data_IF_199586688265
#
_entry.id   IF_199586688265
#
_cell.length_a   1.000
_cell.length_b   1.000
_cell.length_c   1.000
_cell.angle_alpha   90.00
_cell.angle_beta   90.00
_cell.angle_gamma   90.00
#
_symmetry.space_group_name_H-M   'P 1'
#
loop_
_entity.id
_entity.type
_entity.pdbx_description
1 polymer ?
#
# COMPACT_ATOMS: atom_id res chain seq x y z
N UNK A 1 -0.14 -24.36 -7.01
CA UNK A 1 -0.86 -23.65 -6.31
C UNK A 1 -2.10 -24.93 -6.53
N UNK A 2 -3.26 -25.10 -5.73
CA UNK A 2 -4.12 -25.97 -6.05
C UNK A 2 -5.17 -25.62 -6.89
N UNK A 3 -5.84 -25.68 -8.04
CA UNK A 3 -6.79 -24.70 -8.64
C UNK A 3 -8.59 -26.02 -8.59
N UNK A 4 -9.16 -25.85 -7.55
CA UNK A 4 -10.58 -26.15 -7.84
C UNK A 4 -11.49 -25.73 -8.72
N UNK A 5 -12.16 -26.86 -9.07
CA UNK A 5 -13.07 -26.86 -10.20
C UNK A 5 -14.94 -26.92 -9.67
N UNK A 6 -15.33 -26.31 -10.66
CA UNK A 6 -17.25 -26.17 -9.90
C UNK A 6 -17.52 -27.89 -10.20
N UNK A 7 -17.11 -28.48 -11.04
CA UNK A 7 -17.46 -30.20 -11.19
C UNK A 7 -16.38 -31.27 -9.49
N UNK A 8 -16.19 -30.27 -8.93
CA UNK A 8 -15.26 -30.59 -7.60
C UNK A 8 -13.71 -31.43 -8.10
N UNK A 9 -13.59 -31.43 -9.55
CA UNK A 9 -12.19 -31.71 -9.73
C UNK A 9 -11.06 -30.85 -9.34
N UNK A 10 -9.88 -31.00 -9.06
CA UNK A 10 -8.84 -30.15 -9.13
C UNK A 10 -7.61 -30.56 -9.64
N UNK A 11 -6.51 -29.12 -9.67
CA UNK A 11 -5.30 -29.56 -10.52
C UNK A 11 -4.31 -28.62 -9.70
N UNK A 12 -3.08 -29.07 -9.96
CA UNK A 12 -2.18 -28.45 -9.69
C UNK A 12 -1.64 -27.81 -10.84
N UNK A 13 -1.28 -26.56 -10.91
CA UNK A 13 -1.11 -25.49 -11.42
C UNK A 13 0.02 -24.69 -11.11
N UNK A 14 1.31 -24.34 -11.90
CA UNK A 14 1.78 -23.56 -11.69
C UNK A 14 2.03 -21.84 -11.89
N UNK A 15 2.22 -20.74 -11.08
CA UNK A 15 1.86 -19.57 -10.87
C UNK A 15 2.75 -19.17 -11.74
N UNK A 16 3.87 -19.86 -12.18
CA UNK A 16 5.22 -19.22 -13.46
C UNK A 16 4.82 -19.61 -14.76
N UNK A 17 3.59 -20.48 -14.64
CA UNK A 17 2.96 -20.80 -16.33
C UNK A 17 2.44 -19.53 -16.79
N UNK A 18 1.87 -18.81 -16.08
CA UNK A 18 1.19 -17.71 -16.74
C UNK A 18 0.32 -17.58 -17.93
N UNK A 19 -0.49 -18.95 -17.71
CA UNK A 19 -1.51 -18.84 -18.63
C UNK A 19 -2.59 -18.23 -18.08
N UNK A 20 -3.26 -17.32 -18.49
CA UNK A 20 -3.96 -16.69 -18.21
C UNK A 20 -5.42 -17.21 -18.64
N UNK A 21 -6.67 -17.55 -17.81
CA UNK A 21 -7.67 -17.56 -18.31
C UNK A 21 -8.40 -18.06 -16.73
N UNK A 22 -10.07 -18.17 -17.06
CA UNK A 22 -10.88 -19.37 -16.30
C UNK A 22 -11.27 -20.86 -16.65
N UNK A 23 -10.39 -20.60 -17.48
CA UNK A 23 -10.30 -22.37 -18.20
C UNK A 23 -9.30 -23.53 -17.37
N UNK A 24 -9.77 -25.21 -17.88
CA UNK A 24 -8.47 -25.22 -17.13
C UNK A 24 -7.44 -25.49 -17.36
N UNK A 25 -6.20 -25.85 -16.53
CA UNK A 25 -5.08 -25.06 -16.29
C UNK A 25 -4.36 -23.94 -16.56
N UNK A 26 -5.39 -23.02 -16.38
CA UNK A 26 -5.39 -21.45 -16.79
C UNK A 26 -5.19 -20.42 -15.01
N UNK A 27 -4.92 -19.58 -14.99
CA UNK A 27 -4.93 -18.41 -13.24
C UNK A 27 -5.83 -17.45 -14.01
N UNK A 28 -6.60 -17.10 -13.50
CA UNK A 28 -7.33 -15.66 -14.14
C UNK A 28 -6.04 -14.74 -13.71
N UNK A 29 -6.56 -13.72 -14.16
CA UNK A 29 -5.02 -12.33 -14.23
C UNK A 29 -5.64 -11.30 -12.50
N UNK A 30 -6.93 -11.66 -12.60
CA UNK A 30 -7.08 -10.51 -11.33
C UNK A 30 -7.43 -11.80 -10.15
N UNK A 31 -6.76 -11.83 -9.10
CA UNK A 31 -6.96 -12.57 -7.91
C UNK A 31 -7.28 -12.12 -6.69
N UNK A 32 -8.25 -12.67 -6.10
CA UNK A 32 -8.53 -12.19 -4.42
C UNK A 32 -7.95 -13.08 -3.57
N UNK A 33 -7.56 -12.88 -2.82
CA UNK A 33 -6.95 -13.94 -1.51
C UNK A 33 -8.53 -13.40 -0.64
N UNK A 34 -9.10 -14.08 -0.16
CA UNK A 34 -10.09 -13.99 1.19
C UNK A 34 -9.03 -14.43 2.09
N UNK A 35 -9.40 -13.87 3.21
CA UNK A 35 -8.67 -14.44 4.82
C UNK A 35 -7.11 -13.61 5.13
N UNK A 36 -7.00 -13.48 6.55
CA UNK A 36 -6.26 -12.57 7.17
C UNK A 36 -4.64 -13.37 6.58
N UNK A 37 -4.07 -12.30 7.19
CA UNK A 37 -2.02 -13.23 6.84
C UNK A 37 -1.53 -14.05 7.79
N UNK A 38 -2.31 -14.26 8.77
CA UNK A 38 -2.01 -15.88 9.66
C UNK A 38 -2.64 -16.93 9.04
N UNK A 39 -3.81 -16.56 8.34
CA UNK A 39 -4.74 -17.91 7.55
C UNK A 39 -3.48 -18.20 5.72
N UNK A 40 -3.45 -17.13 5.19
CA UNK A 40 -2.72 -17.10 4.07
C UNK A 40 -1.74 -15.68 4.18
N UNK A 41 -0.10 -16.21 4.33
CA UNK A 41 0.79 -15.29 4.21
C UNK A 41 0.68 -14.66 3.31
N UNK A 42 1.30 -13.30 3.61
CA UNK A 42 1.67 -12.28 3.08
C UNK A 42 3.01 -12.41 1.87
N UNK A 43 3.44 -13.87 1.88
CA UNK A 43 4.62 -14.17 1.09
C UNK A 43 4.41 -14.81 -0.19
N UNK A 44 2.64 -15.36 -0.20
CA UNK A 44 1.83 -15.94 -1.01
C UNK A 44 1.53 -14.71 -1.64
N UNK A 45 1.02 -13.20 -1.13
CA UNK A 45 0.73 -12.21 -1.76
C UNK A 45 1.54 -11.76 -3.47
N UNK A 46 3.13 -11.48 -2.12
CA UNK A 46 4.38 -10.84 -2.50
C UNK A 46 4.79 -11.86 -3.88
N UNK A 47 4.29 -13.40 -4.15
CA UNK A 47 5.01 -14.09 -4.77
C UNK A 47 3.44 -13.96 -6.21
N UNK A 48 2.17 -14.45 -5.73
CA UNK A 48 1.54 -13.99 -7.34
C UNK A 48 1.28 -13.02 -7.63
N UNK A 49 1.65 -11.03 -7.00
CA UNK A 49 1.49 -10.42 -7.61
C UNK A 49 2.91 -10.00 -8.49
N UNK A 50 3.83 -10.82 -8.78
CA UNK A 50 4.67 -10.54 -9.97
C UNK A 50 3.86 -11.02 -11.63
N UNK A 51 3.06 -11.83 -11.38
CA UNK A 51 2.72 -12.41 -12.69
C UNK A 51 1.12 -11.77 -12.82
N UNK A 52 0.12 -11.78 -11.62
CA UNK A 52 -1.01 -11.52 -11.50
C UNK A 52 -1.67 -10.08 -10.64
N UNK A 53 -2.72 -9.82 -10.91
CA UNK A 53 -3.42 -8.66 -10.61
C UNK A 53 -3.94 -8.79 -9.04
N UNK A 54 -3.47 -8.56 -7.44
CA UNK A 54 -3.75 -9.53 -6.63
C UNK A 54 -4.29 -8.19 -5.81
N UNK A 55 -5.43 -8.28 -4.87
CA UNK A 55 -6.12 -7.87 -3.83
C UNK A 55 -6.45 -9.05 -2.85
N UNK A 56 -6.03 -8.07 -1.63
CA UNK A 56 -6.91 -9.45 -0.54
C UNK A 56 -7.86 -8.54 0.36
N UNK A 57 -8.90 -9.52 0.58
CA UNK A 57 -9.68 -9.68 2.07
C UNK A 57 -9.55 -9.69 3.07
N UNK A 58 -9.30 -9.27 4.35
CA UNK A 58 -9.20 -9.56 5.55
C UNK A 58 -10.48 -9.41 6.53
N UNK A 59 -11.49 -9.57 6.38
CA UNK A 59 -12.98 -8.95 6.69
C UNK A 59 -13.21 -10.17 7.23
N UNK A 60 -14.35 -10.16 8.03
CA UNK A 60 -15.03 -11.05 8.67
C UNK A 60 -16.90 -10.35 9.07
N UNK A 61 -17.80 -11.61 8.68
CA UNK A 61 -19.14 -11.13 9.23
C UNK A 61 -19.32 -9.67 8.64
N UNK A 62 -20.31 -9.05 9.28
CA UNK A 62 -21.00 -7.79 8.66
C UNK A 62 -19.91 -7.09 8.10
N UNK A 63 -18.65 -6.68 8.32
CA UNK A 63 -17.76 -6.16 7.27
C UNK A 63 -17.28 -6.55 6.28
N UNK A 64 -17.60 -8.13 5.96
CA UNK A 64 -17.44 -8.44 4.69
C UNK A 64 -18.61 -8.74 4.17
N UNK A 65 -19.87 -8.44 4.27
CA UNK A 65 -21.20 -8.70 4.22
C UNK A 65 -21.20 -6.88 3.57
N UNK A 66 -20.99 -5.92 3.98
CA UNK A 66 -20.83 -4.77 3.65
C UNK A 66 -20.02 -4.37 2.95
N UNK A 67 -18.83 -4.63 2.75
CA UNK A 67 -17.61 -4.65 1.31
C UNK A 67 -18.50 -5.39 0.26
N UNK A 68 -18.92 -6.79 0.52
CA UNK A 68 -19.57 -7.26 -0.84
C UNK A 68 -20.67 -6.59 -1.13
N UNK A 69 -21.69 -6.40 -0.33
CA UNK A 69 -22.66 -5.26 -0.87
C UNK A 69 -22.37 -3.99 -1.99
N UNK A 70 -21.25 -3.72 -1.21
CA UNK A 70 -21.00 -1.77 -1.79
C UNK A 70 -20.17 -2.46 -3.12
N UNK A 71 -19.52 -3.79 -3.02
CA UNK A 71 -19.04 -4.02 -4.51
C UNK A 71 -19.95 -4.74 -5.51
N UNK A 72 -21.17 -5.30 -4.96
CA UNK A 72 -22.32 -5.76 -5.97
C UNK A 72 -23.19 -4.57 -6.41
N UNK A 73 -23.13 -3.64 -5.63
CA UNK A 73 -23.47 -2.38 -6.54
C UNK A 73 -23.11 -1.04 -6.72
N UNK A 74 -21.85 -1.50 -6.89
CA UNK A 74 -21.05 -0.51 -7.13
C UNK A 74 -20.92 0.42 -6.86
N UNK A 75 -21.33 0.79 -5.54
CA UNK A 75 -20.83 1.98 -4.56
C UNK A 75 -21.76 3.04 -4.92
N UNK A 76 -23.17 2.91 -5.40
CA UNK A 76 -24.13 3.71 -6.26
C UNK A 76 -24.95 4.42 -5.17
N UNK A 77 -24.64 4.59 -3.89
CA UNK A 77 -25.37 5.30 -3.15
C UNK A 77 -25.20 6.36 -2.51
N UNK A 78 -23.41 6.35 -2.47
CA UNK A 78 -22.73 7.60 -1.88
C UNK A 78 -21.45 7.98 -2.41
N UNK A 79 -21.34 7.62 -4.05
CA UNK A 79 -20.13 7.43 -4.37
C UNK A 79 -19.10 8.97 -4.36
N UNK A 80 -17.87 8.35 -4.35
CA UNK A 80 -17.05 9.93 -3.98
C UNK A 80 -16.96 10.79 -5.88
N UNK A 81 -16.82 11.91 -5.27
CA UNK A 81 -16.70 13.13 -6.82
C UNK A 81 -15.27 12.54 -7.19
N UNK A 82 -14.93 12.18 -8.09
CA UNK A 82 -13.83 10.98 -9.47
C UNK A 82 -13.32 12.70 -9.33
N UNK A 83 -13.59 13.35 -9.66
CA UNK A 83 -12.43 14.52 -9.90
C UNK A 83 -11.66 15.31 -8.28
N UNK A 84 -12.49 15.02 -7.12
CA UNK A 84 -11.97 14.98 -5.55
C UNK A 84 -10.90 14.15 -5.67
N UNK A 85 -9.82 14.66 -5.19
CA UNK A 85 -8.58 14.18 -4.62
C UNK A 85 -7.71 14.50 -2.77
N UNK A 86 -7.90 14.14 -2.46
CA UNK A 86 -6.91 14.50 -1.22
C UNK A 86 -5.35 13.66 -0.94
N UNK A 87 -5.13 15.02 -1.09
CA UNK A 87 -2.92 14.51 -0.64
C UNK A 87 -3.14 15.42 0.68
N UNK A 88 -2.55 14.62 1.55
CA UNK A 88 -2.19 14.47 2.79
C UNK A 88 -0.73 14.54 2.97
N UNK A 89 0.23 15.20 3.04
CA UNK A 89 1.76 14.49 3.43
C UNK A 89 2.30 15.70 4.60
N UNK A 90 3.09 14.85 5.48
CA UNK A 90 3.58 15.47 6.26
C UNK A 90 5.44 15.46 6.45
N UNK A 91 5.96 16.77 6.65
CA UNK A 91 7.24 16.84 6.78
C UNK A 91 7.53 17.16 8.09
N UNK A 92 8.87 16.26 8.57
CA UNK A 92 9.51 16.33 10.11
C UNK A 92 11.06 17.30 9.81
N UNK A 93 11.10 17.59 8.80
CA UNK A 93 11.98 18.20 8.69
C UNK A 93 12.78 17.27 7.63
N UNK A 94 14.33 18.15 6.96
CA UNK A 94 15.07 17.37 5.79
C UNK A 94 16.26 16.23 6.18
N UNK A 95 16.38 15.63 7.98
CA UNK A 95 16.82 14.49 7.84
C UNK A 95 15.73 13.24 8.45
N UNK A 96 14.49 13.74 8.36
CA UNK A 96 13.46 12.84 8.04
C UNK A 96 12.73 12.39 6.83
N UNK A 97 11.99 10.98 6.96
CA UNK A 97 12.28 10.26 5.76
C UNK A 97 10.72 10.93 5.21
N UNK A 98 10.09 11.38 6.12
CA UNK A 98 8.91 12.74 5.66
C UNK A 98 8.67 13.60 4.78
N UNK A 99 10.62 13.87 4.50
CA UNK A 99 10.83 15.06 3.82
C UNK A 99 11.01 14.65 2.40
N UNK A 100 11.44 13.58 2.65
CA UNK A 100 11.72 12.61 1.02
C UNK A 100 10.27 12.10 0.47
N UNK A 101 9.26 11.63 1.65
CA UNK A 101 8.19 11.14 0.86
C UNK A 101 7.55 12.08 0.68
N UNK A 102 7.19 13.33 0.96
CA UNK A 102 6.73 14.28 0.28
C UNK A 102 7.25 14.41 -0.89
N UNK A 103 8.46 15.12 -1.15
CA UNK A 103 8.90 15.29 -2.17
C UNK A 103 8.98 14.34 -3.74
N UNK A 104 8.80 13.27 -3.18
CA UNK A 104 9.06 11.89 -4.38
C UNK A 104 7.95 11.39 -4.38
N UNK A 105 6.59 11.68 -3.47
CA UNK A 105 5.50 10.67 -4.09
C UNK A 105 4.58 12.02 -3.94
N UNK A 106 4.39 12.22 -2.55
CA UNK A 106 2.82 12.86 -2.43
C UNK A 106 2.91 14.35 -3.41
N UNK A 107 4.13 14.87 -3.70
CA UNK A 107 3.76 15.94 -4.26
C UNK A 107 4.05 15.82 -5.84
N UNK A 108 4.51 14.77 -6.01
CA UNK A 108 4.74 14.41 -7.78
C UNK A 108 3.31 13.94 -8.25
N UNK A 109 2.07 13.15 -7.36
CA UNK A 109 0.90 12.84 -7.45
C UNK A 109 -0.14 13.83 -7.75
N UNK A 110 0.32 15.18 -6.71
CA UNK A 110 -0.47 15.73 -6.75
C UNK A 110 -0.68 16.83 -8.03
N UNK A 111 0.55 17.33 -8.19
CA UNK A 111 1.14 17.80 -9.69
C UNK A 111 0.82 16.77 -10.74
N UNK A 112 0.63 16.58 -11.38
CA UNK A 112 -0.23 15.52 -12.10
C UNK A 112 -1.64 15.78 -12.32
N UNK A 113 -1.98 16.48 -11.21
CA UNK A 113 -3.40 16.22 -11.38
C UNK A 113 -4.20 17.97 -11.85
N UNK A 114 -2.82 19.00 -11.07
CA UNK A 114 -2.80 20.47 -11.46
C UNK A 114 -2.07 20.04 -13.21
N UNK A 115 -1.96 19.36 -13.57
CA UNK A 115 -1.79 19.53 -15.23
C UNK A 115 -2.42 18.93 -16.14
N UNK A 116 -3.81 18.60 -15.26
CA UNK A 116 -4.79 17.53 -16.09
C UNK A 116 -5.24 18.53 -17.51
N UNK A 117 -6.00 18.50 -18.40
CA UNK A 117 -6.31 19.22 -19.62
C UNK A 117 -7.98 19.60 -18.91
N UNK A 118 -8.75 18.52 -18.09
CA UNK A 118 -9.96 19.06 -17.57
C UNK A 118 -9.65 19.44 -16.35
N UNK A 119 -10.18 20.92 -16.24
CA UNK A 119 -10.54 22.06 -15.22
C UNK A 119 -11.16 21.33 -13.98
N UNK A 120 -11.60 20.36 -13.81
CA UNK A 120 -12.43 20.33 -12.61
C UNK A 120 -11.43 18.82 -11.90
N UNK A 121 -10.61 18.21 -12.47
CA UNK A 121 -9.37 18.04 -11.55
C UNK A 121 -8.29 18.64 -10.82
N UNK A 122 -8.18 19.91 -11.55
CA UNK A 122 -7.24 21.00 -11.57
C UNK A 122 -8.20 21.76 -9.80
N UNK A 123 -9.30 21.88 -10.21
CA UNK A 123 -10.36 22.12 -9.08
C UNK A 123 -10.25 21.36 -7.73
N UNK A 124 -10.29 19.84 -8.55
CA UNK A 124 -11.29 19.25 -6.95
C UNK A 124 -9.63 18.40 -6.71
N UNK A 125 -8.76 18.76 -6.87
CA UNK A 125 -7.24 18.36 -6.58
C UNK A 125 -6.45 18.85 -5.24
N UNK A 126 -7.03 18.78 -4.34
CA UNK A 126 -6.50 19.10 -2.88
C UNK A 126 -4.95 18.78 -2.08
N UNK A 127 -4.52 19.65 -1.79
CA UNK A 127 -2.96 19.48 -0.97
C UNK A 127 -2.80 19.96 0.27
N UNK A 128 -2.79 19.04 1.39
CA UNK A 128 -2.61 19.81 2.94
C UNK A 128 -1.25 19.36 3.39
N UNK A 129 -0.31 20.30 3.35
CA UNK A 129 0.86 20.41 3.58
C UNK A 129 1.15 21.30 4.90
N UNK A 130 2.31 21.49 5.24
CA UNK A 130 3.20 22.49 6.55
C UNK A 130 1.89 22.26 7.75
N UNK A 131 1.42 23.43 7.66
CA UNK A 131 -0.05 23.84 8.93
C UNK A 131 -1.36 22.99 8.44
N UNK A 132 -1.32 22.74 7.60
CA UNK A 132 -2.25 21.74 7.43
C UNK A 132 -2.37 20.27 7.41
N UNK A 133 -1.05 19.79 8.01
CA UNK A 133 -0.61 18.69 8.06
C UNK A 133 -0.95 17.95 9.40
N UNK A 134 -2.22 17.99 9.75
CA UNK A 134 -2.70 17.66 10.88
C UNK A 134 -3.84 16.49 10.52
N UNK A 135 -3.87 15.58 11.54
CA UNK A 135 -4.79 14.62 11.82
C UNK A 135 -6.35 14.97 11.48
N UNK A 136 -7.06 16.28 12.22
CA UNK A 136 -7.73 17.30 12.05
C UNK A 136 -8.62 17.40 10.76
N UNK A 137 -7.17 18.29 9.81
CA UNK A 137 -7.70 18.60 8.99
C UNK A 137 -7.86 17.40 7.51
N UNK A 138 -6.69 16.55 7.92
CA UNK A 138 -7.51 15.63 7.15
C UNK A 138 -8.59 15.18 7.17
N UNK A 139 -9.01 14.67 8.51
CA UNK A 139 -10.77 13.63 8.89
C UNK A 139 -11.44 15.19 8.37
N UNK A 140 -11.43 16.20 8.67
CA UNK A 140 -12.44 17.18 8.22
C UNK A 140 -12.23 17.77 6.48
N UNK A 141 -11.42 17.02 5.43
CA UNK A 141 -11.48 16.99 4.33
C UNK A 141 -11.52 16.37 3.87
N UNK A 142 -11.83 15.14 3.90
CA UNK A 142 -12.20 13.49 3.50
C UNK A 142 -14.33 13.91 3.89
N UNK A 143 -14.39 14.55 5.08
CA UNK A 143 -15.78 14.42 5.03
C UNK A 143 -16.68 15.52 4.31
N UNK A 144 -15.40 16.57 4.12
CA UNK A 144 -16.37 17.98 2.98
C UNK A 144 -15.91 17.69 1.75
N UNK A 145 -15.19 17.13 1.78
CA UNK A 145 -14.48 16.60 -0.31
C UNK A 145 -15.12 15.19 -0.76
N UNK A 146 -15.70 14.40 0.16
CA UNK A 146 -15.96 13.28 -0.36
C UNK A 146 -15.18 12.37 -1.70
N UNK A 147 -13.89 12.74 -1.56
CA UNK A 147 -12.46 12.20 -2.57
C UNK A 147 -12.79 10.99 -2.69
N UNK A 148 -12.60 10.86 -4.52
CA UNK A 148 -12.28 9.19 -4.83
C UNK A 148 -11.25 8.80 -5.11
N UNK A 149 -9.65 9.72 -4.49
CA UNK A 149 -8.71 9.03 -4.22
C UNK A 149 -8.23 9.87 -3.04
N UNK A 150 -7.59 8.88 -1.99
CA UNK A 150 -6.63 9.56 -0.37
C UNK A 150 -5.83 9.36 -0.98
N UNK A 151 -4.31 10.24 -0.74
CA UNK A 151 -3.04 9.91 -0.36
C UNK A 151 -2.52 10.71 0.78
N UNK A 152 -2.01 9.71 1.46
CA UNK A 152 -1.38 10.13 2.97
C UNK A 152 -0.07 10.09 2.70
N UNK A 153 1.12 10.96 2.83
CA UNK A 153 2.31 10.07 3.12
C UNK A 153 2.77 10.96 4.35
N UNK A 154 3.39 10.00 5.21
CA UNK A 154 3.77 10.17 6.55
C UNK A 154 4.52 9.08 7.35
N UNK A 155 5.06 9.24 8.81
CA UNK A 155 4.83 7.84 9.20
C UNK A 155 3.98 7.34 9.40
N UNK A 156 4.42 5.95 9.76
CA UNK A 156 3.43 5.30 10.05
C UNK A 156 3.65 4.61 11.42
N UNK A 157 2.75 4.69 12.55
CA UNK A 157 2.84 3.88 13.86
C UNK A 157 3.31 2.71 14.37
N UNK A 158 4.90 2.41 14.76
CA UNK A 158 5.31 1.27 15.04
C UNK A 158 5.39 1.18 16.79
N UNK A 159 4.87 1.83 17.50
CA UNK A 159 5.09 1.97 18.64
C UNK A 159 3.72 1.63 19.83
N UNK A 160 3.98 1.62 20.90
CA UNK A 160 5.04 1.56 21.64
C UNK A 160 5.70 0.15 22.05
N UNK A 161 6.91 0.32 21.89
CA UNK A 161 7.69 -1.24 22.06
C UNK A 161 7.16 -1.91 22.98
N UNK A 162 7.06 -1.48 23.66
CA UNK A 162 6.68 -2.36 25.33
C UNK A 162 5.62 -2.88 25.67
N UNK A 163 4.51 -1.89 24.82
CA UNK A 163 2.92 -3.01 24.77
C UNK A 163 2.81 -3.08 23.33
N UNK A 164 2.63 -4.48 22.41
CA UNK A 164 2.63 -4.81 21.68
C UNK A 164 1.08 -5.17 21.36
N UNK A 165 0.34 -5.39 22.76
CA UNK A 165 -0.93 -5.40 22.42
C UNK A 165 -1.56 -3.70 21.96
N UNK A 166 -0.99 -2.75 22.67
CA UNK A 166 -1.48 -1.60 22.53
C UNK A 166 -0.52 -0.86 20.87
N UNK A 167 0.58 -1.32 20.65
CA UNK A 167 0.71 -1.48 18.78
C UNK A 167 0.08 -1.70 17.92
N UNK A 168 -0.55 -2.98 18.37
CA UNK A 168 -1.65 -3.73 17.37
C UNK A 168 -2.37 -3.04 16.90
N UNK A 169 -3.13 -2.24 17.98
CA UNK A 169 -4.27 -1.14 17.71
C UNK A 169 -3.92 0.18 17.06
N UNK A 170 -2.94 0.20 16.82
CA UNK A 170 -2.39 1.51 16.14
C UNK A 170 -1.70 1.29 15.16
N UNK A 171 -0.99 0.08 14.70
CA UNK A 171 -0.25 -0.06 13.84
C UNK A 171 -0.05 0.47 12.70
N UNK A 172 1.25 1.35 11.63
CA UNK A 172 0.63 1.75 10.81
C UNK A 172 -0.25 3.25 10.64
N UNK A 173 -1.02 3.67 11.68
CA UNK A 173 -1.51 4.67 11.64
C UNK A 173 -0.70 5.97 11.36
N UNK A 174 -1.50 6.86 10.37
CA UNK A 174 -0.24 8.38 10.29
C UNK A 174 -0.88 9.12 11.45
N UNK A 175 0.96 9.56 10.97
CA UNK A 175 1.13 10.38 12.58
C UNK A 175 1.51 11.79 11.42
N UNK A 176 0.82 12.81 12.25
CA UNK A 176 0.67 14.03 11.70
C UNK A 176 2.01 15.08 12.27
N UNK A 177 1.96 16.42 11.33
CA UNK A 177 3.17 17.07 11.85
C UNK A 177 3.52 17.27 13.35
N UNK A 178 2.19 17.84 14.42
CA UNK A 178 2.81 17.47 15.49
C UNK A 178 2.68 16.21 15.93
N UNK A 179 3.53 15.25 15.76
CA UNK A 179 3.33 14.02 16.41
C UNK A 179 1.56 13.00 16.42
N UNK A 180 0.97 13.33 16.56
CA UNK A 180 -0.51 12.89 16.79
C UNK A 180 -0.53 11.95 15.97
N UNK A 181 -0.93 10.59 16.67
CA UNK A 181 -1.43 9.53 15.30
C UNK A 181 -3.16 9.92 15.03
N UNK A 182 -3.34 9.45 14.09
CA UNK A 182 -4.69 9.65 13.25
C UNK A 182 -5.83 9.10 14.33
N UNK A 183 -6.98 9.88 14.32
CA UNK A 183 -7.93 9.23 15.50
C UNK A 183 -8.82 8.59 14.52
N UNK A 184 -8.51 6.49 14.19
CA UNK A 184 -9.45 5.77 13.42
C UNK A 184 -11.17 6.04 14.33
N UNK A 185 -11.33 6.30 15.48
CA UNK A 185 -12.37 6.37 15.65
C UNK A 185 -13.19 7.69 15.59
N UNK A 186 -12.82 8.77 15.47
CA UNK A 186 -13.01 9.95 14.89
C UNK A 186 -13.30 10.06 13.43
N UNK A 187 -12.37 9.70 12.50
CA UNK A 187 -12.45 9.33 11.36
C UNK A 187 -13.70 8.49 10.71
N UNK A 188 -13.64 8.18 11.12
CA UNK A 188 -14.64 6.81 10.96
C UNK A 188 -16.87 7.70 11.77
N UNK A 189 -16.51 8.56 12.42
CA UNK A 189 -17.33 9.01 13.04
C UNK A 189 -17.69 9.89 12.32
N UNK A 190 -16.84 10.99 11.30
CA UNK A 190 -17.34 12.21 10.92
C UNK A 190 -17.41 11.94 8.92
N UNK A 191 -16.47 10.69 8.77
CA UNK A 191 -16.27 10.24 7.65
C UNK A 191 -16.72 8.72 7.07
N UNK A 192 -17.27 8.70 5.85
CA UNK A 192 -17.58 7.27 4.91
C UNK A 192 -17.26 7.46 3.76
N UNK A 193 -16.38 6.60 3.85
CA UNK A 193 -15.12 6.32 2.69
C UNK A 193 -16.27 6.07 1.79
N UNK A 194 -17.15 5.43 1.32
CA UNK A 194 -18.17 5.66 0.31
C UNK A 194 -17.63 5.56 -0.92
N UNK A 195 -16.53 4.37 -1.27
CA UNK A 195 -15.63 3.77 -2.56
C UNK A 195 -14.56 4.61 -2.82
N UNK A 196 -14.08 5.44 -1.64
CA UNK A 196 -12.51 6.04 -2.18
C UNK A 196 -11.47 4.97 -2.37
N UNK A 197 -10.52 5.33 -2.81
CA UNK A 197 -9.37 4.58 -2.79
C UNK A 197 -8.46 5.64 -1.82
N UNK A 198 -7.57 4.41 -1.44
CA UNK A 198 -6.68 5.36 -0.46
C UNK A 198 -5.03 4.95 -0.80
N UNK A 199 -4.28 5.61 -0.49
CA UNK A 199 -3.05 5.29 -0.58
C UNK A 199 -2.38 5.41 0.56
N UNK A 200 -1.89 4.61 1.50
CA UNK A 200 -1.27 4.96 2.77
C UNK A 200 0.29 5.10 2.28
N UNK A 201 1.15 6.09 2.14
CA UNK A 201 2.65 5.53 2.10
C UNK A 201 2.96 6.44 3.29
N UNK A 202 3.62 4.90 4.27
CA UNK A 202 3.67 4.82 5.75
C UNK A 202 4.23 3.37 6.05
N UNK A 203 5.49 3.48 6.73
CA UNK A 203 5.49 2.15 7.57
C UNK A 203 4.34 1.33 7.90
N UNK A 204 4.14 0.64 7.80
CA UNK A 204 3.61 -0.96 8.15
C UNK A 204 1.75 -0.33 7.70
N UNK A 205 1.79 0.28 7.24
CA UNK A 205 -0.06 1.26 6.98
C UNK A 205 -0.47 -0.44 6.61
N UNK A 206 -0.44 -1.24 5.82
CA UNK A 206 -1.29 -2.25 4.98
C UNK A 206 -1.20 -3.21 5.95
N UNK A 207 -0.22 -3.33 7.14
CA UNK A 207 0.27 -4.74 8.08
C UNK A 207 1.40 -4.62 8.45
N UNK A 208 1.62 -6.44 9.40
CA UNK A 208 2.98 -6.66 9.57
C UNK A 208 2.91 -7.71 9.57
N UNK A 209 4.20 -8.79 8.82
CA UNK A 209 4.69 -9.98 9.24
C UNK A 209 4.89 -10.69 10.24
N UNK A 210 4.97 -11.91 10.96
CA UNK A 210 5.23 -12.15 12.06
C UNK A 210 6.89 -12.43 11.82
N UNK A 211 7.17 -12.02 10.64
CA UNK A 211 8.82 -12.43 10.58
C UNK A 211 9.05 -11.22 9.47
N UNK A 212 10.20 -9.98 9.92
CA UNK A 212 10.71 -9.38 9.18
C UNK A 212 11.14 -9.66 7.70
N UNK A 213 10.90 -8.89 6.36
CA UNK A 213 11.63 -9.57 5.33
C UNK A 213 13.60 -9.10 5.74
N UNK A 214 13.70 -8.18 6.29
CA UNK A 214 15.12 -7.40 6.20
C UNK A 214 15.74 -8.16 7.38
N UNK A 215 15.06 -9.08 8.17
CA UNK A 215 15.90 -10.09 8.94
C UNK A 215 17.48 -10.03 8.46
N UNK A 216 18.66 -10.20 9.40
CA UNK A 216 19.88 -10.07 8.94
C UNK A 216 20.34 -8.95 8.20
N UNK A 217 19.82 -8.18 7.62
CA UNK A 217 20.11 -6.73 7.25
C UNK A 217 20.73 -5.76 8.35
N UNK A 218 19.85 -5.66 8.98
CA UNK A 218 20.59 -4.50 9.92
C UNK A 218 20.61 -5.58 11.69
N UNK A 219 21.76 -4.37 12.31
CA UNK A 219 21.64 -5.16 13.71
C UNK A 219 20.55 -4.60 14.42
N UNK A 220 20.22 -6.27 15.18
CA UNK A 220 18.99 -6.38 16.42
C UNK A 220 19.07 -5.25 17.65
N UNK A 221 20.14 -4.75 17.76
CA UNK A 221 20.47 -3.96 18.94
C UNK A 221 20.17 -2.42 18.28
N UNK A 222 20.09 -2.18 17.03
CA UNK A 222 20.10 -0.97 16.46
C UNK A 222 18.68 -0.56 16.68
N UNK A 223 18.91 1.11 16.68
CA UNK A 223 17.25 1.86 16.99
C UNK A 223 16.14 0.74 15.87
N UNK A 224 16.72 0.77 14.54
CA UNK A 224 15.95 0.28 13.71
C UNK A 224 15.42 -1.25 14.01
N UNK A 225 16.49 -2.15 14.14
CA UNK A 225 16.84 -3.43 14.46
C UNK A 225 15.17 -3.78 15.35
N UNK A 226 14.98 -2.82 16.84
CA UNK A 226 14.20 -2.36 17.62
C UNK A 226 13.02 -2.54 17.34
N UNK A 227 12.73 -1.61 16.22
CA UNK A 227 11.64 -1.23 15.54
C UNK A 227 11.21 -2.60 14.80
N UNK A 228 12.14 -3.23 13.81
CA UNK A 228 11.38 -4.44 13.39
C UNK A 228 10.85 -5.45 13.81
N UNK A 229 11.94 -6.09 14.75
CA UNK A 229 11.22 -7.04 15.96
C UNK A 229 10.02 -6.55 16.67
N UNK A 230 10.09 -5.63 17.32
CA UNK A 230 8.55 -5.03 18.00
C UNK A 230 7.38 -5.26 16.74
N UNK A 231 7.81 -4.93 15.72
CA UNK A 231 6.65 -4.95 14.52
C UNK A 231 6.79 -6.57 14.20
N UNK A 232 7.24 -7.36 14.69
CA UNK A 232 7.34 -8.70 13.88
C UNK A 232 6.54 -9.38 15.27
N UNK A 233 6.61 -8.68 16.16
CA UNK A 233 6.13 -9.36 17.33
C UNK A 233 4.34 -8.91 17.25
N UNK A 234 4.31 -8.15 16.60
CA UNK A 234 2.49 -8.00 16.37
C UNK A 234 1.86 -9.07 15.62
N UNK A 235 2.76 -9.81 15.25
CA UNK A 235 2.50 -10.94 14.21
C UNK A 235 2.10 -11.39 12.84
N UNK A 236 1.80 -11.73 12.00
CA UNK A 236 1.01 -11.10 10.34
C UNK A 236 -0.71 -11.34 10.81
N UNK A 237 -0.55 -9.45 10.65
CA UNK A 237 -1.73 -9.10 10.46
C UNK A 237 -2.21 -8.02 9.49
N UNK A 238 -2.95 -7.51 9.18
CA UNK A 238 -3.71 -6.64 8.35
C UNK A 238 -3.94 -5.44 9.30
N UNK A 239 -3.38 -3.81 8.89
CA UNK A 239 -2.94 -3.14 9.57
C UNK A 239 -4.81 -2.22 10.12
N UNK A 240 -4.97 -1.65 11.53
CA UNK A 240 -6.11 -1.55 11.80
C UNK A 240 -6.70 -0.32 10.83
N UNK A 241 -6.41 0.47 10.00
CA UNK A 241 -7.20 1.40 9.47
C UNK A 241 -7.85 1.00 7.99
N UNK A 242 -7.07 0.34 7.11
CA UNK A 242 -7.55 -0.25 5.83
C UNK A 242 -8.63 -1.54 6.49
N UNK A 243 -8.29 -2.32 7.21
CA UNK A 243 -9.37 -3.00 8.01
C UNK A 243 -10.64 -2.58 8.55
N UNK A 244 -10.89 -1.48 9.05
CA UNK A 244 -11.90 -0.77 9.45
C UNK A 244 -12.59 0.30 8.25
N UNK A 245 -11.71 0.67 7.46
CA UNK A 245 -11.83 1.57 6.39
C UNK A 245 -12.59 0.63 5.21
N UNK A 246 -12.19 -0.67 4.91
CA UNK A 246 -12.73 -1.47 4.09
C UNK A 246 -14.19 -2.21 4.57
N UNK A 247 -14.11 -2.66 5.97
CA UNK A 247 -15.13 -2.89 6.51
C UNK A 247 -16.24 -2.00 7.01
N UNK A 248 -16.08 -0.66 6.34
CA UNK A 248 -17.09 0.07 6.96
C UNK A 248 -18.63 -0.12 6.52
N UNK A 249 -19.56 0.59 7.11
CA UNK A 249 -20.95 0.39 6.33
C UNK A 249 -20.96 0.89 4.87
N UNK A 250 -20.29 1.92 4.53
CA UNK A 250 -19.99 2.35 3.10
C UNK A 250 -18.56 2.69 2.90
N UNK A 251 -17.79 1.12 2.69
CA UNK A 251 -16.56 0.90 2.88
C UNK A 251 -15.69 1.82 1.77
N UNK A 252 -14.50 1.57 2.21
CA UNK A 252 -13.37 1.81 0.77
C UNK A 252 -13.03 0.84 -0.15
N UNK A 253 -13.43 1.08 -1.35
CA UNK A 253 -12.75 0.36 -2.92
C UNK A 253 -11.84 -0.53 -2.24
N UNK A 254 -10.53 0.01 -2.37
CA UNK A 254 -9.58 -0.26 -2.38
C UNK A 254 -8.10 0.63 -1.11
N UNK A 255 -7.52 -0.16 -0.89
CA UNK A 255 -6.51 0.48 0.23
C UNK A 255 -5.09 -0.17 -0.63
N UNK A 256 -3.78 0.88 -0.79
CA UNK A 256 -3.10 0.89 -0.99
C UNK A 256 -1.26 0.79 -0.19
N UNK A 257 -1.12 -0.17 0.63
CA UNK A 257 0.26 0.20 1.41
C UNK A 257 1.27 -1.00 1.86
N UNK A 258 2.17 -0.33 2.27
CA UNK A 258 3.78 -1.24 3.19
C UNK A 258 2.83 -2.11 4.17
N UNK A 259 3.67 -3.54 3.92
CA UNK A 259 3.08 -4.49 5.25
C UNK A 259 4.37 -4.41 5.90
N UNK A 260 5.90 -3.47 5.66
CA UNK A 260 6.83 -3.74 6.26
C UNK A 260 7.39 -2.03 6.71
N UNK A 261 8.01 -1.43 7.40
CA UNK A 261 8.72 -0.65 7.54
C UNK A 261 9.35 0.49 6.40
N UNK A 262 9.01 0.84 5.98
CA UNK A 262 9.53 1.58 4.58
C UNK A 262 10.76 2.83 4.61
N UNK A 263 11.60 2.60 4.11
CA UNK A 263 13.45 3.57 4.23
C UNK A 263 13.23 4.24 3.27
N UNK A 264 14.30 5.43 3.43
CA UNK A 264 14.49 6.41 2.45
C UNK A 264 15.35 6.08 1.19
N UNK A 265 15.92 5.03 1.06
CA UNK A 265 16.63 4.29 0.02
C UNK A 265 15.57 3.21 -0.72
N UNK A 266 13.91 3.60 -0.37
CA UNK A 266 13.44 2.59 -1.32
C UNK A 266 12.67 3.74 -2.20
N UNK A 267 13.05 5.18 -1.99
CA UNK A 267 12.06 6.54 -2.89
C UNK A 267 13.45 6.85 -3.83
N UNK A 268 14.72 6.92 -3.34
CA UNK A 268 16.01 7.42 -4.37
C UNK A 268 16.90 6.78 -4.02
N UNK A 269 17.13 6.20 -5.55
CA UNK A 269 18.47 5.65 -5.49
C UNK A 269 19.93 6.12 -5.26
N UNK A 270 20.95 5.39 -4.00
CA UNK A 270 21.87 6.02 -3.28
C UNK A 270 22.89 6.66 -4.14
N UNK A 271 23.31 6.01 -4.94
CA UNK A 271 24.05 6.51 -6.30
C UNK A 271 23.36 8.20 -7.04
N UNK A 272 22.56 7.56 -8.04
CA UNK A 272 22.07 8.70 -9.21
C UNK A 272 21.16 9.44 -8.74
N UNK A 273 20.63 9.58 -7.07
CA UNK A 273 19.70 9.94 -6.48
C UNK A 273 18.50 10.17 -6.78
N UNK A 274 18.13 9.43 -8.17
CA UNK A 274 17.13 9.20 -9.14
C UNK A 274 16.27 8.62 -7.78
N UNK A 275 14.81 9.23 -8.16
CA UNK A 275 13.32 9.04 -7.55
C UNK A 275 12.86 7.54 -8.12
N UNK A 276 12.63 6.50 -7.34
CA UNK A 276 12.03 5.55 -7.84
C UNK A 276 10.80 5.10 -7.72
N UNK A 277 9.83 6.37 -7.09
CA UNK A 277 8.99 6.27 -7.34
C UNK A 277 7.70 6.51 -8.41
N UNK A 278 8.22 7.13 -9.93
CA UNK A 278 7.69 6.95 -10.61
C UNK A 278 6.51 6.00 -11.42
N UNK A 279 6.87 4.45 -10.97
CA UNK A 279 5.81 3.77 -11.01
C UNK A 279 4.52 3.77 -10.28
N UNK A 280 4.60 4.54 -9.29
CA UNK A 280 3.60 5.13 -8.14
C UNK A 280 2.69 5.79 -8.27
N UNK A 281 3.55 7.02 -9.16
CA UNK A 281 2.92 8.46 -9.93
C UNK A 281 1.78 7.80 -11.13
N UNK A 282 2.42 6.64 -12.00
CA UNK A 282 1.63 6.55 -12.69
C UNK A 282 0.73 5.32 -12.06
N UNK A 283 0.76 4.35 -11.49
CA UNK A 283 -0.09 4.15 -10.89
C UNK A 283 -1.64 4.44 -10.54
N UNK A 284 -1.27 5.66 -9.51
CA UNK A 284 -2.76 7.07 -9.39
C UNK A 284 -3.40 7.56 -10.00
N UNK A 285 -2.39 8.28 -11.31
CA UNK A 285 -2.75 9.10 -12.17
C UNK A 285 -2.42 8.59 -13.48
N UNK A 286 -1.82 8.12 -13.87
CA UNK A 286 -2.05 7.93 -15.23
C UNK A 286 -2.64 6.36 -15.60
N UNK A 287 -2.77 5.41 -14.76
CA UNK A 287 -3.79 3.73 -14.80
C UNK A 287 -4.85 4.30 -13.96
N UNK A 288 -4.53 4.13 -12.96
CA UNK A 288 -6.25 4.15 -12.15
C UNK A 288 -7.29 5.07 -12.01
N UNK A 289 -6.86 6.67 -12.25
CA UNK A 289 -8.10 7.21 -12.20
C UNK A 289 -8.18 7.92 -13.56
N UNK A 290 -7.70 7.31 -14.73
CA UNK A 290 -7.96 7.40 -16.30
C UNK A 290 -8.97 5.46 -16.71
N UNK A 291 -9.27 5.35 -15.33
CA UNK A 291 -10.69 4.21 -15.13
C UNK A 291 -9.85 2.53 -15.11
N UNK A 292 -8.65 2.47 -14.94
CA UNK A 292 -8.12 1.25 -15.22
C UNK A 292 -8.49 0.39 -13.43
N UNK A 293 -8.78 -0.95 -13.60
CA UNK A 293 -8.77 -1.66 -12.44
C UNK A 293 -7.59 -1.12 -11.62
N UNK A 294 -7.60 -0.85 -10.33
CA UNK A 294 -6.50 -0.92 -9.29
C UNK A 294 -5.30 -1.77 -9.37
N UNK A 295 -5.63 -3.27 -9.31
CA UNK A 295 -4.71 -4.32 -9.36
C UNK A 295 -3.51 -4.25 -11.25
N UNK A 296 -4.45 -3.78 -12.22
CA UNK A 296 -4.07 -3.81 -13.35
C UNK A 296 -2.90 -1.98 -13.01
N UNK A 297 -3.43 -1.17 -12.58
CA UNK A 297 -3.10 0.28 -12.36
C UNK A 297 -1.61 0.54 -11.79
N UNK A 298 -1.37 -1.08 -10.60
CA UNK A 298 -0.40 -1.44 -9.95
C UNK A 298 0.43 -2.14 -10.67
N UNK A 299 0.25 -2.51 -11.94
CA UNK A 299 1.45 -2.83 -12.32
C UNK A 299 2.77 -2.65 -12.72
N UNK A 300 3.01 -1.90 -13.05
CA UNK A 300 4.32 -0.81 -13.30
C UNK A 300 5.27 -1.02 -11.90
N UNK A 301 4.52 -1.17 -10.57
CA UNK A 301 5.08 -1.31 -9.18
C UNK A 301 5.52 -2.39 -8.94
N UNK A 302 4.95 -3.95 -9.42
CA UNK A 302 5.47 -4.94 -9.86
C UNK A 302 6.32 -5.13 -10.61
N UNK A 303 6.27 -4.62 -12.07
CA UNK A 303 7.82 -4.37 -12.81
C UNK A 303 8.77 -3.42 -11.84
N UNK A 304 8.51 -2.54 -11.12
CA UNK A 304 10.04 -2.33 -10.19
C UNK A 304 10.38 -3.02 -9.70
N UNK A 305 9.52 -3.85 -8.65
CA UNK A 305 9.79 -4.80 -7.53
C UNK A 305 10.54 -5.78 -8.42
N UNK A 306 10.88 -6.33 -9.10
CA UNK A 306 10.69 -7.55 -9.64
C UNK A 306 12.47 -6.83 -10.55
N UNK A 307 12.66 -5.56 -11.23
CA UNK A 307 13.91 -5.15 -11.34
C UNK A 307 14.80 -5.07 -10.68
N UNK A 308 14.11 -4.50 -9.54
CA UNK A 308 15.31 -4.17 -8.33
C UNK A 308 15.87 -5.52 -7.37
N UNK A 309 15.05 -6.69 -8.01
CA UNK A 309 15.37 -7.93 -7.27
C UNK A 309 16.25 -8.31 -8.67
N UNK A 310 15.95 -8.50 -9.34
CA UNK A 310 17.08 -8.84 -10.39
C UNK A 310 18.72 -8.20 -10.28
N UNK A 311 18.45 -6.30 -10.06
CA UNK A 311 19.59 -5.85 -9.56
C UNK A 311 20.37 -6.30 -8.44
N UNK A 312 19.24 -6.64 -7.85
CA UNK A 312 20.39 -7.41 -6.17
C UNK A 312 21.00 -8.66 -6.35
N UNK A 313 20.11 -9.19 -7.33
CA UNK A 313 20.91 -11.00 -7.70
C UNK A 313 22.01 -11.03 -8.23
N UNK A 314 22.36 -9.44 -9.22
CA UNK A 314 23.32 -9.26 -10.00
C UNK A 314 25.10 -9.24 -9.20
N UNK A 315 24.06 -7.82 -8.38
CA UNK A 315 25.28 -7.43 -7.18
C UNK A 315 25.68 -8.24 -6.24
N UNK A 316 24.72 -9.27 -5.80
CA UNK A 316 24.96 -10.59 -5.12
C UNK A 316 26.18 -11.61 -5.61
N UNK A 317 25.66 -11.86 -6.64
CA UNK A 317 26.96 -12.98 -7.63
C UNK A 317 28.04 -12.00 -7.49
N UNK A 318 28.16 -10.91 -7.58
CA UNK A 318 29.50 -10.34 -8.35
C UNK A 318 30.05 -9.72 -6.81
N UNK A 319 29.30 -9.49 -5.60
CA UNK A 319 30.03 -10.02 -4.53
C UNK A 319 30.33 -11.38 -4.09
N UNK A 320 29.64 -12.40 -4.46
CA UNK A 320 29.95 -13.30 -4.42
C UNK A 320 31.46 -14.32 -5.45
N UNK A 321 31.63 -13.18 -6.21
CA UNK A 321 32.62 -13.44 -7.12
C UNK A 321 34.29 -12.86 -6.53
N UNK A 322 33.68 -11.82 -5.42
CA UNK A 322 35.07 -10.89 -5.11
C UNK A 322 34.87 -9.25 -5.47
N UNK A 323 33.98 -8.70 -6.16
CA UNK A 323 34.26 -7.32 -6.57
C UNK A 323 33.41 -6.57 -5.36
N UNK A 324 33.94 -5.12 -4.96
CA UNK A 324 33.31 -4.80 -3.73
C UNK A 324 32.12 -3.99 -3.81
N UNK A 325 30.91 -4.54 -3.57
CA UNK A 325 29.69 -4.34 -3.80
C UNK A 325 28.97 -4.52 -2.73
N UNK A 326 29.09 -4.67 -1.36
CA UNK A 326 28.60 -5.04 -0.16
C UNK A 326 27.41 -3.40 0.35
N UNK A 327 27.77 -2.55 -0.06
CA UNK A 327 26.72 -1.22 -0.13
C UNK A 327 25.87 -1.03 -1.30
N UNK A 328 25.84 -1.47 -2.12
CA UNK A 328 25.13 -1.85 -3.85
C UNK A 328 24.08 -3.05 -3.35
N UNK A 329 24.62 -4.12 -2.68
CA UNK A 329 23.59 -5.24 -2.15
C UNK A 329 22.84 -4.83 -1.32
N UNK A 330 23.39 -4.53 -0.14
CA UNK A 330 22.56 -3.97 0.70
C UNK A 330 21.63 -3.32 0.38
N UNK A 331 21.53 -2.09 -0.25
CA UNK A 331 20.75 -1.09 -0.62
C UNK A 331 19.63 -1.83 -1.42
N UNK A 332 19.88 -2.40 -2.72
CA UNK A 332 19.33 -3.10 -3.69
C UNK A 332 18.42 -4.73 -2.64
N UNK A 333 18.94 -4.98 -1.96
CA UNK A 333 17.93 -6.01 -1.25
C UNK A 333 16.74 -5.45 -0.14
N UNK A 334 17.15 -4.31 0.43
CA UNK A 334 16.49 -3.58 1.18
C UNK A 334 15.04 -3.18 -0.18
N UNK A 335 15.30 -1.99 -1.15
CA UNK A 335 14.53 -1.32 -2.02
C UNK A 335 13.51 -2.64 -2.33
N UNK A 336 14.53 -4.10 -2.80
CA UNK A 336 13.27 -4.96 -3.65
C UNK A 336 12.92 -5.09 -2.33
N UNK A 337 12.90 -5.69 -1.19
CA UNK A 337 11.94 -6.12 -0.28
C UNK A 337 10.74 -5.17 -0.07
N UNK A 338 10.99 -3.76 -0.24
CA UNK A 338 9.89 -2.89 0.64
C UNK A 338 8.82 -2.52 -0.60
N UNK A 339 9.27 -2.55 -2.10
CA UNK A 339 8.65 -2.65 -3.24
C UNK A 339 8.09 -3.67 -3.10
N UNK A 340 8.60 -4.91 -3.20
CA UNK A 340 7.74 -6.40 -3.00
C UNK A 340 6.63 -6.24 -1.81
N UNK A 341 6.44 -5.78 -0.68
CA UNK A 341 5.54 -5.29 0.50
C UNK A 341 4.77 -4.35 -0.15
N UNK A 342 4.37 -3.81 -0.91
CA UNK A 342 4.17 -2.62 -1.18
C UNK A 342 2.21 -3.65 -1.65
N UNK A 343 1.30 -3.37 -1.06
CA UNK A 343 0.08 -4.42 -1.37
C UNK A 343 -1.29 -4.07 -1.73
N UNK A 344 -2.04 -4.98 -2.41
CA UNK A 344 -3.11 -3.99 -2.54
C UNK A 344 -4.28 -5.05 -1.63
N UNK A 345 -5.41 -3.75 -0.80
CA UNK A 345 -6.10 -4.79 -0.14
C UNK A 345 -7.71 -4.49 -0.58
N UNK A 346 -8.44 -4.82 -0.73
CA UNK A 346 -9.64 -5.02 -1.50
C UNK A 346 -10.18 -5.70 -2.53
N UNK A 347 -10.88 -5.71 -3.71
CA UNK A 347 -11.00 -6.52 -4.68
C UNK A 347 -10.23 -5.28 -6.26
N UNK A 348 -8.99 -6.27 -6.75
CA UNK A 348 -8.30 -5.66 -7.63
C UNK A 348 -8.80 -5.22 -8.86
N UNK A 349 -10.16 -5.50 -9.29
CA UNK A 349 -10.83 -5.20 -9.71
C UNK A 349 -11.89 -3.49 -9.90
N UNK A 350 -11.92 -3.41 -9.01
CA UNK A 350 -12.69 -1.97 -8.55
C UNK A 350 -11.42 -1.20 -9.36
N UNK A 351 -12.35 -0.09 -9.77
CA UNK A 351 -12.00 1.70 -10.69
C UNK A 351 -12.21 2.61 -9.60
N UNK A 352 -11.68 3.82 -10.10
CA UNK A 352 -12.00 4.89 -10.12
C UNK A 352 -13.27 5.16 -11.29
N UNK A 353 -14.28 5.63 -11.24
CA UNK A 353 -15.51 5.19 -12.21
C UNK A 353 -16.17 6.31 -11.79
N UNK A 354 -16.98 7.61 -12.95
CA UNK A 354 -17.58 8.91 -12.60
C UNK A 354 -18.70 8.42 -13.57
#
# INVERSE_FOLDING_TARGET
>A
MTRYYGDGQWQQVAISALNYGVGRGRIPRYLLILGSPSQIPWSVQYELQTGYFVGRLDLESEALENYIAALANNWAASGPIVANTTIWAVDHGSHDITHLMRNAVALPIHNEFLKDEDPAFKDGAQLLIDDQATAQTLISALANRRPSLVVTSSHGATGPLSDIDQMRLQLGLMVDRNHTMLDLAGLLADWTPSGAIWFGQACCSAGSAAQTSYAGLVPTDSAVGRILEGVARCGSMTAPLPRALLGAKEPLRAFVGHVEPTFDWTLRHPDTKQFLTRPLINAFYNELFRGKPVGLALGQCRVAASSLNESYRLAADALANGEDRDGEVFALELMSKDWRSLVLLGDPTCRLIG
#
